data_IF_418799288581
#
_entry.id   IF_418799288581
#
_cell.length_a   1.000
_cell.length_b   1.000
_cell.length_c   1.000
_cell.angle_alpha   90.00
_cell.angle_beta   90.00
_cell.angle_gamma   90.00
#
_symmetry.space_group_name_H-M   'P 1'
#
loop_
_entity.id
_entity.type
_entity.pdbx_description
1 polymer ?
#
# COMPACT_ATOMS: atom_id res chain seq x y z
N UNK A 1 12.88 17.07 -0.63
CA UNK A 1 13.29 15.90 -1.04
C UNK A 1 14.48 15.42 -0.51
N UNK A 2 15.77 16.46 -1.00
CA UNK A 2 17.12 16.50 -0.22
C UNK A 2 17.71 16.42 -2.02
N UNK A 3 17.59 16.62 -3.07
CA UNK A 3 18.16 16.64 -4.21
C UNK A 3 19.63 17.29 -3.93
N UNK A 4 20.60 17.04 -4.40
CA UNK A 4 20.99 15.78 -5.28
C UNK A 4 20.60 14.34 -4.49
N UNK A 5 21.04 14.18 -3.17
CA UNK A 5 20.98 13.12 -2.96
C UNK A 5 20.09 12.07 -3.31
N UNK A 6 20.19 10.96 -3.49
CA UNK A 6 19.75 9.48 -3.51
C UNK A 6 18.87 9.16 -1.95
N UNK A 7 19.12 9.80 -1.02
CA UNK A 7 18.54 9.45 0.31
C UNK A 7 17.49 10.22 0.03
N UNK A 8 15.93 10.22 0.58
CA UNK A 8 15.36 10.87 0.98
C UNK A 8 15.40 11.81 2.07
N UNK A 9 15.28 12.79 2.30
CA UNK A 9 15.45 13.37 3.07
C UNK A 9 14.15 13.54 4.80
N UNK A 10 14.78 13.19 5.76
CA UNK A 10 14.18 12.45 6.76
C UNK A 10 15.06 13.10 7.89
N UNK A 11 13.91 13.41 8.96
CA UNK A 11 14.25 13.98 10.21
C UNK A 11 13.77 13.46 11.64
N UNK A 12 14.26 12.88 12.91
CA UNK A 12 13.25 12.41 13.79
C UNK A 12 12.61 13.38 14.45
N UNK A 13 12.94 14.58 14.61
CA UNK A 13 12.27 15.72 15.60
C UNK A 13 10.87 16.23 14.75
N UNK A 14 10.83 16.16 13.47
CA UNK A 14 9.97 16.47 12.72
C UNK A 14 8.29 15.54 12.71
N UNK A 15 7.90 14.94 13.01
CA UNK A 15 6.65 14.31 12.80
C UNK A 15 5.74 14.35 12.29
N UNK A 16 5.42 15.43 12.09
CA UNK A 16 4.36 15.80 10.83
C UNK A 16 5.18 16.14 9.35
N UNK A 17 5.73 15.93 9.42
CA UNK A 17 6.59 15.78 7.88
C UNK A 17 6.62 14.29 7.18
N UNK A 18 6.92 13.54 8.20
CA UNK A 18 6.63 12.17 8.64
C UNK A 18 5.62 11.45 7.47
N UNK A 19 4.82 12.08 8.68
CA UNK A 19 2.81 11.43 8.44
C UNK A 19 2.70 12.37 6.87
N UNK A 20 3.06 13.02 6.21
CA UNK A 20 2.59 13.44 4.91
C UNK A 20 3.66 12.80 4.07
N UNK A 21 4.66 12.28 3.87
CA UNK A 21 4.85 11.01 3.62
C UNK A 21 5.34 9.68 3.51
N UNK A 22 4.59 9.54 4.71
CA UNK A 22 4.97 8.09 4.97
C UNK A 22 3.95 7.21 3.69
N UNK A 23 4.27 5.68 3.46
CA UNK A 23 3.82 4.82 2.65
C UNK A 23 1.97 4.38 3.40
N UNK A 24 1.07 4.98 2.43
CA UNK A 24 -0.30 4.94 3.41
C UNK A 24 -0.79 5.99 2.55
N UNK A 25 0.10 7.40 2.53
CA UNK A 25 -0.74 8.14 1.84
C UNK A 25 -0.78 8.74 0.39
N UNK A 26 -0.66 8.06 -0.10
CA UNK A 26 -0.89 8.51 -1.76
C UNK A 26 -1.33 7.23 -2.33
N UNK A 27 -1.13 6.92 -3.94
CA UNK A 27 -2.08 6.01 -4.80
C UNK A 27 -1.63 4.06 -4.57
N UNK A 28 -0.27 4.28 -4.08
CA UNK A 28 0.16 2.71 -3.76
C UNK A 28 -0.48 1.86 -4.58
N UNK A 29 0.12 2.23 -5.99
CA UNK A 29 -0.60 1.40 -7.23
C UNK A 29 -0.01 -0.63 -7.10
N UNK A 30 1.13 -0.68 -6.48
CA UNK A 30 1.47 -1.83 -6.33
C UNK A 30 1.47 -2.52 -4.96
N UNK A 31 1.53 -1.42 -3.87
CA UNK A 31 1.64 -1.99 -2.81
C UNK A 31 -0.40 -2.27 -1.97
N UNK A 32 -0.84 -1.67 -3.03
CA UNK A 32 -2.17 -2.05 -2.28
C UNK A 32 -2.99 -3.31 -2.81
N UNK A 33 -2.36 -3.42 -3.86
CA UNK A 33 -2.73 -4.77 -5.08
C UNK A 33 -1.81 -5.96 -3.60
N UNK A 34 -1.11 -5.45 -3.53
CA UNK A 34 0.10 -6.41 -2.71
C UNK A 34 -1.18 -6.67 -1.26
N UNK A 35 -1.13 -6.15 -0.84
CA UNK A 35 -1.45 -5.90 0.78
C UNK A 35 -3.07 -6.56 0.76
N UNK A 36 -3.79 -6.55 -0.52
CA UNK A 36 -5.23 -7.11 -0.28
C UNK A 36 -4.63 -8.45 -1.46
N UNK A 37 -3.71 -9.09 -1.59
CA UNK A 37 -3.22 -10.26 -1.92
C UNK A 37 -2.95 -11.19 -0.56
N UNK A 38 -2.16 -10.52 -0.37
CA UNK A 38 -1.75 -10.66 1.23
C UNK A 38 -2.96 -11.06 2.47
N UNK A 39 -3.38 -10.45 2.57
CA UNK A 39 -4.91 -10.92 3.12
C UNK A 39 -5.77 -11.60 2.74
N UNK A 40 -5.83 -12.08 1.52
CA UNK A 40 -6.29 -13.99 1.47
C UNK A 40 -5.68 -14.45 0.81
N UNK A 41 -4.56 -14.66 1.25
CA UNK A 41 -3.25 -15.54 1.66
C UNK A 41 -2.57 -15.93 0.34
N UNK A 42 -2.13 -14.70 -0.72
CA UNK A 42 -2.01 -15.30 -1.92
C UNK A 42 -1.94 -15.96 -2.60
N UNK A 43 -3.26 -16.54 -2.66
CA UNK A 43 -4.23 -17.37 -3.68
C UNK A 43 -3.76 -16.98 -4.65
N UNK A 44 -3.50 -18.37 -5.36
CA UNK A 44 -3.45 -17.86 -7.27
C UNK A 44 -4.57 -19.31 -7.72
N UNK A 45 -4.90 -18.91 -9.10
CA UNK A 45 -5.31 -20.16 -9.54
C UNK A 45 -7.00 -20.29 -9.08
N UNK A 46 -7.01 -20.00 -8.17
CA UNK A 46 -8.85 -20.76 -7.03
C UNK A 46 -10.27 -20.02 -7.95
N UNK A 47 -11.35 -20.27 -8.51
CA UNK A 47 -12.18 -19.49 -8.63
C UNK A 47 -13.21 -19.25 -7.45
N UNK A 48 -13.58 -17.82 -7.89
CA UNK A 48 -14.67 -18.04 -6.21
C UNK A 48 -15.80 -18.61 -6.49
N UNK A 49 -16.55 -19.37 -5.46
CA UNK A 49 -17.64 -19.67 -5.46
C UNK A 49 -18.72 -18.88 -6.50
N UNK A 50 -19.94 -19.91 -7.22
CA UNK A 50 -21.12 -18.91 -7.69
C UNK A 50 -21.35 -18.31 -6.09
N UNK A 51 -22.22 -17.08 -7.02
CA UNK A 51 -22.96 -15.73 -6.18
C UNK A 51 -24.35 -16.21 -6.29
N UNK A 52 -25.03 -16.89 -4.72
CA UNK A 52 -26.32 -16.70 -5.22
C UNK A 52 -27.37 -15.46 -4.95
N UNK A 53 -27.65 -14.99 -6.04
CA UNK A 53 -28.21 -13.85 -5.57
C UNK A 53 -29.83 -14.16 -4.91
N UNK A 54 -29.95 -13.84 -3.80
CA UNK A 54 -31.41 -13.08 -3.49
C UNK A 54 -32.06 -12.97 -4.75
N UNK A 55 -33.50 -13.28 -4.72
CA UNK A 55 -34.61 -12.80 -5.58
C UNK A 55 -35.12 -11.96 -4.62
#
# INVERSE_FOLDING_TARGET
CGYPSPRQRHYNWSKKAQRRKTTGTGRMRHLKVVFRRFRNGFREGTVPKPRNKAT
#
